data_IF_610731180360
#
_entry.id   IF_610731180360
#
_cell.length_a   1.000
_cell.length_b   1.000
_cell.length_c   1.000
_cell.angle_alpha   90.00
_cell.angle_beta   90.00
_cell.angle_gamma   90.00
#
_symmetry.space_group_name_H-M   'P 1'
#
loop_
_entity.id
_entity.type
_entity.pdbx_description
1 polymer ?
#
# COMPACT_ATOMS: atom_id res chain seq x y z
N UNK A 1 -11.14 -1.12 7.29
CA UNK A 1 -12.00 0.03 7.51
C UNK A 1 -11.24 1.39 7.55
N UNK A 2 -11.36 2.63 6.37
CA UNK A 2 -10.67 3.09 5.97
C UNK A 2 -10.32 4.45 7.22
N UNK A 3 -9.41 4.69 7.80
CA UNK A 3 -9.48 5.86 9.01
C UNK A 3 -9.99 6.76 8.18
N UNK A 4 -10.41 7.68 9.17
CA UNK A 4 -11.56 8.94 9.05
C UNK A 4 -10.31 9.87 8.39
N UNK A 5 -8.80 10.24 8.68
CA UNK A 5 -8.55 11.28 8.00
C UNK A 5 -8.36 10.95 6.49
N UNK A 6 -8.02 9.65 6.62
CA UNK A 6 -8.04 9.20 5.13
C UNK A 6 -9.25 9.50 4.16
N UNK A 7 -10.25 8.78 5.28
CA UNK A 7 -11.36 8.93 4.18
C UNK A 7 -11.86 10.45 3.88
N UNK A 8 -11.43 11.74 4.57
CA UNK A 8 -11.60 12.62 4.17
C UNK A 8 -11.22 13.43 3.05
N UNK A 9 -9.85 12.94 2.62
CA UNK A 9 -8.97 13.07 1.52
C UNK A 9 -9.72 12.75 0.38
N UNK A 10 -10.57 11.53 0.63
CA UNK A 10 -10.92 10.38 -0.73
C UNK A 10 -11.92 11.56 -1.48
N UNK A 11 -13.12 12.45 -1.55
CA UNK A 11 -13.69 12.94 -2.16
C UNK A 11 -13.16 14.14 -2.81
N UNK A 12 -11.59 14.11 -2.34
CA UNK A 12 -10.84 15.28 -2.91
C UNK A 12 -10.05 14.94 -4.04
N UNK A 13 -9.97 13.56 -4.47
CA UNK A 13 -8.84 13.42 -5.62
C UNK A 13 -10.11 12.83 -6.40
N UNK A 14 -9.07 12.39 -7.91
CA UNK A 14 -10.13 12.43 -9.10
C UNK A 14 -10.39 10.69 -8.90
N UNK A 15 -9.19 9.83 -8.47
CA UNK A 15 -9.78 8.39 -8.78
C UNK A 15 -9.71 7.94 -7.01
N UNK A 16 -10.63 8.07 -6.51
CA UNK A 16 -10.54 7.42 -5.08
C UNK A 16 -10.88 6.15 -4.86
N UNK A 17 -10.39 4.99 -5.53
CA UNK A 17 -10.45 3.62 -5.50
C UNK A 17 -8.97 3.38 -5.35
N UNK A 18 -7.48 4.17 -5.78
CA UNK A 18 -6.48 4.06 -5.22
C UNK A 18 -6.11 4.31 -4.27
N UNK A 19 -6.88 4.64 -3.50
CA UNK A 19 -6.42 4.68 -2.28
C UNK A 19 -7.46 4.11 -1.05
N UNK A 20 -8.13 3.21 -1.30
CA UNK A 20 -9.18 2.80 -0.43
C UNK A 20 -9.17 1.79 0.05
N UNK A 21 -7.98 0.55 -0.68
CA UNK A 21 -7.88 -0.31 -0.45
C UNK A 21 -9.00 -1.74 -0.74
N UNK A 22 -9.12 -2.51 -0.15
CA UNK A 22 -10.47 -3.58 -0.16
C UNK A 22 -10.85 -4.66 -1.41
N UNK A 23 -9.54 -4.40 -1.91
CA UNK A 23 -9.47 -5.36 -3.22
C UNK A 23 -9.98 -6.76 -3.28
N UNK A 24 -10.35 -7.71 -3.93
CA UNK A 24 -10.81 -9.45 -4.08
C UNK A 24 -9.60 -10.09 -3.09
N UNK A 25 -8.42 -9.51 -3.34
CA UNK A 25 -7.55 -10.71 -2.86
C UNK A 25 -6.84 -10.10 -1.79
N UNK A 26 -7.20 -9.19 -1.79
CA UNK A 26 -6.31 -8.64 -0.36
C UNK A 26 -6.39 -9.47 0.84
N UNK A 27 -5.14 -9.38 1.34
CA UNK A 27 -4.45 -10.31 2.78
C UNK A 27 -4.35 -9.61 4.06
N UNK A 28 -5.73 -9.47 5.13
CA UNK A 28 -5.54 -8.93 6.17
C UNK A 28 -4.82 -9.76 7.21
N UNK A 29 -3.97 -9.62 8.31
CA UNK A 29 -3.26 -10.25 8.92
C UNK A 29 -3.85 -9.25 10.42
N UNK A 30 -3.59 -10.22 11.15
CA UNK A 30 -3.42 -9.50 12.89
C UNK A 30 -2.25 -9.42 13.79
N UNK A 31 -1.76 -8.14 13.44
CA UNK A 31 -0.23 -7.58 13.89
C UNK A 31 0.31 -7.97 14.87
N UNK A 32 -0.35 -8.54 16.10
CA UNK A 32 -0.25 -9.48 17.43
C UNK A 32 0.49 -10.46 17.28
N UNK A 33 0.18 -10.88 15.92
CA UNK A 33 0.47 -12.46 15.60
C UNK A 33 1.34 -12.82 14.15
N UNK A 34 1.90 -11.48 13.94
CA UNK A 34 3.03 -11.50 12.95
C UNK A 34 4.22 -10.86 13.99
N UNK A 35 5.63 -11.39 12.98
CA UNK A 35 6.92 -10.98 13.40
C UNK A 35 7.36 -9.77 12.61
N UNK A 36 6.94 -10.21 11.51
CA UNK A 36 7.56 -8.96 10.04
C UNK A 36 6.80 -8.72 9.72
N UNK A 37 6.92 -7.31 9.23
CA UNK A 37 5.67 -6.29 8.77
C UNK A 37 6.75 -5.92 7.46
N UNK A 38 6.19 -5.97 6.40
CA UNK A 38 7.15 -5.77 4.47
C UNK A 38 5.63 -4.74 4.02
N UNK A 39 6.26 -3.47 3.53
CA UNK A 39 5.92 -2.35 2.59
C UNK A 39 6.20 -2.73 1.43
N UNK A 40 5.68 -3.39 0.62
CA UNK A 40 6.16 -3.69 -0.95
C UNK A 40 5.71 -2.53 -1.81
N UNK A 41 6.55 -1.87 -1.91
CA UNK A 41 6.32 -0.35 -2.64
C UNK A 41 6.82 -0.65 -4.06
N UNK A 42 5.85 -0.40 -5.20
CA UNK A 42 5.86 -0.15 -6.41
C UNK A 42 5.77 1.37 -6.73
N UNK A 43 6.78 1.80 -7.45
CA UNK A 43 7.19 3.24 -7.41
C UNK A 43 6.48 3.83 -8.60
N UNK A 44 5.16 3.64 -8.69
CA UNK A 44 3.97 3.66 -9.86
C UNK A 44 3.11 3.83 -9.38
N UNK A 45 1.74 4.50 -10.16
CA UNK A 45 0.41 4.46 -9.78
C UNK A 45 -0.11 3.03 -9.65
N UNK A 46 -1.34 3.16 -8.84
CA UNK A 46 -1.99 2.03 -8.53
C UNK A 46 -2.27 1.12 -9.62
N UNK A 47 -3.16 1.73 -10.30
CA UNK A 47 -3.67 0.75 -11.70
C UNK A 47 -1.68 0.30 -12.92
N UNK A 48 -1.05 0.74 -12.49
CA UNK A 48 0.28 -0.12 -13.09
C UNK A 48 0.97 -0.89 -12.25
N UNK A 49 1.13 -1.15 -11.00
CA UNK A 49 1.29 -2.00 -9.97
C UNK A 49 0.31 -2.58 -9.98
N UNK A 50 -1.75 -2.74 -9.52
CA UNK A 50 -1.97 -3.79 -9.43
C UNK A 50 -1.98 -4.81 -11.00
N UNK A 51 -1.87 -4.08 -12.19
CA UNK A 51 -1.35 -4.93 -13.37
C UNK A 51 -0.07 -5.96 -13.55
N UNK A 52 0.51 -5.70 -12.60
CA UNK A 52 2.23 -5.99 -12.40
C UNK A 52 2.25 -7.46 -11.89
N UNK A 53 2.99 -8.64 -13.01
CA UNK A 53 2.54 -10.06 -12.49
C UNK A 53 3.66 -10.37 -11.12
N UNK A 54 4.91 -9.49 -11.40
CA UNK A 54 5.89 -9.86 -10.42
C UNK A 54 5.15 -9.55 -8.89
N UNK A 55 4.34 -8.14 -8.82
CA UNK A 55 4.15 -7.78 -7.56
C UNK A 55 3.05 -8.77 -7.07
N UNK A 56 1.83 -9.09 -7.80
CA UNK A 56 1.31 -10.18 -7.28
C UNK A 56 2.38 -11.30 -6.58
N UNK A 57 3.00 -12.10 -7.48
CA UNK A 57 3.76 -12.87 -6.81
C UNK A 57 4.29 -13.16 -5.68
N UNK A 58 4.93 -11.54 -5.28
CA UNK A 58 5.57 -11.46 -4.36
C UNK A 58 4.96 -11.32 -3.06
N UNK A 59 3.69 -10.64 -3.87
CA UNK A 59 2.58 -10.45 -2.29
C UNK A 59 1.95 -11.62 -1.83
N UNK A 60 1.67 -12.68 -2.93
CA UNK A 60 1.50 -14.01 -2.38
C UNK A 60 2.30 -15.03 -2.02
N UNK A 61 3.66 -14.87 -2.51
CA UNK A 61 4.52 -15.60 -1.72
C UNK A 61 4.73 -15.22 -0.21
N UNK A 62 5.11 -13.67 -0.30
CA UNK A 62 5.31 -13.16 1.43
C UNK A 62 4.23 -13.54 2.44
N UNK A 63 2.81 -13.39 1.85
CA UNK A 63 1.89 -13.93 3.04
C UNK A 63 1.53 -15.25 3.12
N UNK A 64 2.31 -15.79 2.06
CA UNK A 64 1.40 -17.38 3.03
C UNK A 64 2.49 -18.00 3.97
N UNK A 65 3.48 -17.02 4.58
CA UNK A 65 4.11 -17.15 5.73
C UNK A 65 3.68 -16.29 6.80
N UNK A 66 3.11 -17.80 7.68
CA UNK A 66 2.36 -16.75 8.99
C UNK A 66 2.98 -15.55 9.79
N UNK A 67 4.00 -15.80 10.00
CA UNK A 67 4.77 -14.85 10.69
C UNK A 67 4.73 -13.38 9.92
N UNK A 68 4.45 -13.29 8.44
CA UNK A 68 5.09 -12.01 7.90
C UNK A 68 2.92 -11.29 7.16
N UNK A 69 3.47 -10.26 7.50
CA UNK A 69 2.32 -9.42 6.83
C UNK A 69 2.97 -8.57 5.43
N UNK A 70 2.59 -8.66 4.60
CA UNK A 70 3.17 -8.23 3.41
C UNK A 70 2.06 -7.25 2.94
N UNK A 71 2.21 -6.23 2.59
CA UNK A 71 1.37 -4.71 2.33
C UNK A 71 1.68 -3.87 1.34
N UNK A 72 0.92 -3.75 0.43
CA UNK A 72 1.34 -3.05 -1.15
C UNK A 72 0.73 -1.93 -1.09
N UNK A 73 2.13 -0.53 -1.23
CA UNK A 73 1.99 0.70 -1.29
C UNK A 73 2.30 1.12 -2.82
N UNK A 74 1.93 1.87 -3.04
CA UNK A 74 1.99 2.64 -4.60
C UNK A 74 2.23 4.14 -4.27
N UNK A 75 2.68 4.83 -5.34
CA UNK A 75 2.84 6.04 -5.69
C UNK A 75 1.71 6.86 -5.85
N UNK A 76 1.41 7.61 -5.46
CA UNK A 76 0.25 8.18 -5.59
C UNK A 76 0.23 9.67 -6.74
N UNK A 77 -1.07 9.75 -7.28
CA UNK A 77 -1.09 10.89 -8.07
C UNK A 77 -0.36 12.31 -7.46
N UNK A 78 -0.68 13.27 -8.20
CA UNK A 78 -0.29 14.60 -8.05
C UNK A 78 -1.16 15.49 -6.66
N UNK A 79 -2.37 15.26 -7.13
CA UNK A 79 -3.42 15.14 -6.52
C UNK A 79 -3.48 14.91 -4.85
N UNK A 80 -3.53 13.42 -4.88
CA UNK A 80 -3.41 12.71 -3.20
C UNK A 80 -2.11 13.31 -2.98
N UNK A 81 -0.73 12.90 -3.42
CA UNK A 81 0.44 13.76 -2.98
C UNK A 81 0.05 14.79 -2.33
N UNK A 82 -0.19 15.90 -3.01
CA UNK A 82 -0.25 17.40 -2.58
C UNK A 82 -1.37 17.17 -1.28
N UNK A 83 -2.20 16.69 -1.00
CA UNK A 83 -3.17 16.32 -0.35
C UNK A 83 -2.81 15.30 1.16
N UNK A 84 -1.62 14.96 0.86
CA UNK A 84 -1.18 13.77 1.93
C UNK A 84 0.54 15.18 2.45
N UNK A 85 0.89 16.02 1.23
CA UNK A 85 1.51 16.37 2.26
C UNK A 85 1.10 17.76 3.32
N UNK A 86 0.34 18.54 2.56
CA UNK A 86 -0.45 19.44 3.11
C UNK A 86 -1.18 19.24 4.76
N UNK A 87 -1.48 17.99 4.69
CA UNK A 87 -2.62 17.37 6.15
C UNK A 87 -0.85 16.74 6.95
N UNK A 88 0.18 16.74 6.76
CA UNK A 88 1.48 16.21 6.82
C UNK A 88 1.49 14.97 7.25
N UNK A 89 0.49 13.90 6.21
CA UNK A 89 0.44 12.63 6.80
C UNK A 89 1.55 11.89 5.73
N UNK A 90 1.85 10.72 6.05
CA UNK A 90 2.64 9.92 5.09
C UNK A 90 1.96 8.87 4.28
N UNK A 91 2.55 7.83 3.03
CA UNK A 91 2.59 7.06 2.50
C UNK A 91 1.94 5.91 3.51
N UNK A 92 0.74 4.71 3.05
CA UNK A 92 0.34 4.05 3.76
C UNK A 92 0.44 2.66 3.25
N UNK A 93 -0.08 1.45 3.57
CA UNK A 93 -0.16 0.41 3.13
C UNK A 93 -1.58 0.28 3.01
N UNK A 94 -1.64 -0.28 1.51
CA UNK A 94 -3.26 -0.42 1.39
C UNK A 94 -4.32 -1.32 1.94
N UNK A 95 -3.55 -2.13 3.08
CA UNK A 95 -4.53 -3.06 4.15
C UNK A 95 -4.67 -2.60 4.85
N UNK A 96 -3.17 -2.42 6.20
CA UNK A 96 -4.03 -2.10 7.50
C UNK A 96 -3.94 -0.15 7.70
N UNK A 97 -3.68 0.28 6.13
CA UNK A 97 -3.49 1.88 6.32
C UNK A 97 -2.60 2.51 7.53
N UNK A 98 -1.71 1.57 7.64
CA UNK A 98 -0.65 2.32 8.85
C UNK A 98 0.63 2.91 8.03
N UNK A 99 1.01 4.04 8.18
CA UNK A 99 1.97 5.08 7.79
C UNK A 99 3.00 4.20 7.67
N UNK A 100 4.37 4.15 6.79
CA UNK A 100 5.39 3.19 5.93
C UNK A 100 6.22 3.19 7.44
N UNK A 101 6.21 4.50 8.18
CA UNK A 101 7.40 4.49 9.36
C UNK A 101 7.11 2.82 10.10
N UNK A 102 5.84 2.76 10.04
CA UNK A 102 5.67 1.50 11.18
C UNK A 102 5.85 0.12 10.59
N UNK A 103 6.51 -0.04 9.33
CA UNK A 103 7.22 -1.37 8.85
C UNK A 103 8.26 -1.54 9.23
N UNK A 104 8.55 -2.94 9.56
CA UNK A 104 10.15 -3.88 9.54
C UNK A 104 10.98 -3.36 8.73
N UNK A 105 9.96 -3.71 7.31
CA UNK A 105 11.26 -3.65 5.87
C UNK A 105 10.38 -3.08 5.08
N UNK A 106 11.11 -2.21 3.89
CA UNK A 106 10.34 -1.58 2.88
C UNK A 106 11.68 -2.14 1.28
N UNK A 107 10.34 -2.60 0.57
CA UNK A 107 11.32 -3.72 -0.27
C UNK A 107 10.26 -2.22 -1.70
N UNK A 108 11.17 -2.63 -2.52
CA UNK A 108 10.88 -1.94 -3.96
C UNK A 108 11.23 -2.83 -5.08
N UNK A 109 10.45 -2.78 -5.97
CA UNK A 109 9.93 -3.70 -6.77
C UNK A 109 10.30 -2.80 -8.54
N UNK A 110 11.89 -2.14 -8.93
CA UNK A 110 12.41 -1.51 -9.84
C UNK A 110 12.29 -2.25 -11.76
N UNK A 111 11.40 -1.25 -11.96
CA UNK A 111 11.38 -1.92 -13.20
C UNK A 111 12.49 -1.20 -14.06
N UNK A 112 13.06 -2.37 -14.69
CA UNK A 112 14.46 -1.96 -15.73
C UNK A 112 13.80 -2.38 -16.61
N UNK A 113 14.05 -0.91 -17.75
CA UNK A 113 13.50 -0.78 -18.82
C UNK A 113 15.30 -1.27 -19.72
N UNK A 114 15.14 -2.44 -20.20
CA UNK A 114 16.51 -2.71 -21.06
C UNK A 114 16.21 -1.78 -22.56
#
# INVERSE_FOLDING_TARGET
>A
MIPSEIERLLPKVQKPARYCGGEINTIIKDKSKVTTRVAFCFPDLYEVGMSHLGMKLFYSAFNKREEIWCERVFAPAEDMRSLLLENNMKLYGLESFDPLDEFDVIMFLSLIHI
#
